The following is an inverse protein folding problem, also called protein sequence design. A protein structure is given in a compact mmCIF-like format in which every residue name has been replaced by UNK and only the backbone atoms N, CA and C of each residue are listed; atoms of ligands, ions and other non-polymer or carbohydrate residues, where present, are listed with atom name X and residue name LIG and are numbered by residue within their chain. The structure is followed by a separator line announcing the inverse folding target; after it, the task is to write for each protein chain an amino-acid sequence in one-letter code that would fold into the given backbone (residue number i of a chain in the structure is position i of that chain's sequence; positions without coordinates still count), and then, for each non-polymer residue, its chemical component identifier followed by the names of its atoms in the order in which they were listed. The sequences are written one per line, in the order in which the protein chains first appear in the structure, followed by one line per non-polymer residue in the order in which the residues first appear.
data_IF_550284930204
#
_entry.id   IF_550284930204
#
_cell.length_a   1.000
_cell.length_b   1.000
_cell.length_c   1.000
_cell.angle_alpha   90.00
_cell.angle_beta   90.00
_cell.angle_gamma   90.00
#
_symmetry.space_group_name_H-M   'P 1'
#
loop_
_entity.id
_entity.type
_entity.pdbx_description
1 polymer ?
#
# COMPACT_ATOMS: atom_id res chain seq x y z
N UNK A 1 -57.57 7.64 -11.92
CA UNK A 1 -56.05 7.90 -12.15
C UNK A 1 -54.94 7.79 -11.30
N UNK A 2 -54.71 6.69 -10.64
CA UNK A 2 -53.48 6.86 -9.69
C UNK A 2 -52.75 5.01 -9.98
N UNK A 3 -52.58 4.96 -11.25
CA UNK A 3 -51.64 3.61 -12.36
C UNK A 3 -50.43 4.34 -13.02
N UNK A 4 -50.45 5.61 -13.37
CA UNK A 4 -49.38 6.07 -13.81
C UNK A 4 -48.21 6.34 -13.58
N UNK A 5 -48.69 6.64 -11.97
CA UNK A 5 -47.14 6.81 -11.38
C UNK A 5 -46.04 5.75 -10.85
N UNK A 6 -46.42 4.82 -10.66
CA UNK A 6 -45.69 3.76 -10.39
C UNK A 6 -44.65 3.39 -11.60
N UNK A 7 -45.28 3.55 -13.03
CA UNK A 7 -44.45 3.15 -14.12
C UNK A 7 -42.97 4.15 -13.97
N UNK A 8 -43.34 5.37 -13.80
CA UNK A 8 -42.87 6.19 -13.81
C UNK A 8 -41.13 6.22 -12.90
N UNK A 9 -41.56 5.87 -11.61
CA UNK A 9 -40.16 5.67 -10.67
C UNK A 9 -40.00 4.34 -10.60
N UNK A 10 -39.83 3.36 -11.53
CA UNK A 10 -39.13 2.23 -11.76
C UNK A 10 -38.51 2.14 -13.35
N UNK A 11 -38.48 3.01 -13.68
CA UNK A 11 -37.48 3.67 -14.78
C UNK A 11 -36.51 3.71 -14.42
N UNK A 12 -36.15 5.05 -13.80
CA UNK A 12 -35.21 6.02 -13.28
C UNK A 12 -33.90 5.21 -12.21
N UNK A 13 -34.36 3.37 -11.90
CA UNK A 13 -33.48 3.01 -11.38
C UNK A 13 -32.47 2.06 -12.46
N UNK A 14 -32.92 1.99 -13.51
CA UNK A 14 -31.89 1.02 -14.45
C UNK A 14 -31.38 2.28 -15.90
N UNK A 15 -31.36 3.19 -15.89
CA UNK A 15 -30.31 3.99 -16.59
C UNK A 15 -29.50 4.68 -15.67
N UNK A 16 -28.09 4.12 -16.15
CA UNK A 16 -27.14 4.53 -16.33
C UNK A 16 -25.87 5.07 -15.05
N UNK A 17 -25.53 3.99 -14.42
CA UNK A 17 -24.42 4.02 -14.40
C UNK A 17 -23.37 2.69 -14.25
N UNK A 18 -23.32 1.98 -15.30
CA UNK A 18 -22.06 1.08 -15.59
C UNK A 18 -21.04 2.05 -15.61
N UNK A 19 -20.44 2.78 -14.72
CA UNK A 19 -19.10 2.84 -14.47
C UNK A 19 -17.97 1.92 -14.80
N UNK A 20 -17.69 2.01 -16.48
CA UNK A 20 -16.65 1.31 -16.65
C UNK A 20 -15.69 1.28 -15.96
N UNK A 21 -14.72 0.93 -15.05
CA UNK A 21 -13.66 0.55 -14.13
C UNK A 21 -12.74 1.86 -15.51
N UNK A 22 -12.39 3.50 -14.75
CA UNK A 22 -10.88 3.61 -15.98
C UNK A 22 -9.82 2.91 -15.64
N UNK A 23 -10.05 2.25 -16.70
CA UNK A 23 -9.15 0.87 -17.29
C UNK A 23 -7.87 1.90 -17.00
N UNK A 24 -6.42 1.68 -16.53
CA UNK A 24 -5.53 2.67 -16.19
C UNK A 24 -5.14 2.30 -17.51
N UNK A 25 -5.42 4.00 -17.87
CA UNK A 25 -4.99 4.68 -19.23
C UNK A 25 -3.38 4.86 -18.83
N UNK A 26 -2.52 4.23 -18.26
CA UNK A 26 -0.58 4.17 -18.71
C UNK A 26 -0.44 4.88 -20.46
N UNK A 27 -0.40 5.95 -19.68
CA UNK A 27 -0.30 6.85 -20.96
C UNK A 27 1.18 6.23 -21.55
N UNK A 28 1.20 5.89 -23.33
CA UNK A 28 2.55 5.21 -23.50
C UNK A 28 3.94 5.96 -23.20
N UNK A 29 3.96 7.71 -22.70
CA UNK A 29 5.14 8.15 -22.15
C UNK A 29 5.19 8.09 -20.69
N UNK A 30 4.35 7.69 -20.11
CA UNK A 30 4.17 7.48 -18.40
C UNK A 30 5.47 6.96 -17.67
N UNK A 31 7.06 7.60 -17.18
CA UNK A 31 8.25 7.15 -16.38
C UNK A 31 7.20 7.31 -15.26
N UNK A 32 6.97 5.93 -14.69
CA UNK A 32 6.29 5.56 -13.42
C UNK A 32 7.51 6.48 -12.05
N UNK A 33 8.43 6.42 -12.24
CA UNK A 33 9.90 6.91 -11.40
C UNK A 33 9.97 7.88 -11.35
N UNK A 34 9.46 8.55 -10.19
CA UNK A 34 9.23 10.03 -9.97
C UNK A 34 7.59 10.96 -9.55
N UNK A 35 6.48 9.95 -10.41
CA UNK A 35 5.40 10.17 -10.27
C UNK A 35 4.52 9.56 -9.50
N UNK A 36 5.07 8.64 -9.34
CA UNK A 36 4.19 7.66 -8.23
C UNK A 36 4.40 7.71 -6.61
N UNK A 37 3.37 8.22 -6.22
CA UNK A 37 3.32 8.17 -4.74
C UNK A 37 2.97 7.43 -4.04
N UNK A 38 4.31 6.16 -2.80
CA UNK A 38 3.70 5.01 -2.43
C UNK A 38 4.24 5.30 -0.93
N UNK A 39 3.27 4.60 -0.39
CA UNK A 39 3.02 4.22 1.31
C UNK A 39 3.95 3.14 1.60
N UNK A 40 4.85 3.23 2.44
CA UNK A 40 5.96 1.74 3.28
C UNK A 40 5.21 1.46 3.77
N UNK A 41 4.86 0.17 4.18
CA UNK A 41 3.96 -0.25 5.44
C UNK A 41 4.76 -1.09 6.38
N UNK A 42 4.38 -1.25 7.36
CA UNK A 42 5.11 -1.57 8.90
C UNK A 42 6.22 -2.91 8.00
N UNK A 43 6.74 -3.34 8.30
CA UNK A 43 7.55 -4.93 7.48
C UNK A 43 6.86 -5.80 8.16
N UNK A 44 6.79 -7.04 7.48
CA UNK A 44 6.55 -8.21 7.97
C UNK A 44 7.71 -8.96 8.45
N UNK A 45 8.09 -9.46 9.99
CA UNK A 45 9.16 -10.03 10.35
C UNK A 45 9.27 -11.16 10.83
N UNK A 46 10.03 -11.68 10.58
CA UNK A 46 10.30 -13.68 10.81
C UNK A 46 10.02 -13.69 12.39
N UNK A 47 9.59 -14.64 13.11
CA UNK A 47 9.51 -14.67 14.54
C UNK A 47 11.04 -14.56 15.42
N UNK A 48 11.94 -15.22 14.73
CA UNK A 48 13.35 -14.87 14.95
C UNK A 48 13.61 -13.47 15.51
N UNK A 49 13.00 -12.18 15.18
CA UNK A 49 13.58 -10.72 15.08
C UNK A 49 12.22 -9.96 15.99
N UNK A 50 12.02 -11.12 17.21
CA UNK A 50 11.32 -10.27 18.27
C UNK A 50 11.39 -9.27 18.77
N UNK A 51 12.84 -8.84 18.98
CA UNK A 51 13.42 -7.29 19.34
C UNK A 51 13.25 -6.14 18.45
N UNK A 52 13.31 -6.39 17.32
CA UNK A 52 13.40 -5.62 15.91
C UNK A 52 12.46 -5.18 15.78
N UNK A 53 12.12 -3.52 15.76
CA UNK A 53 10.55 -2.70 14.87
C UNK A 53 10.57 -2.75 13.85
N UNK A 54 9.38 -3.34 13.18
CA UNK A 54 9.10 -3.63 12.28
C UNK A 54 8.98 -2.09 11.29
N UNK A 55 8.54 -0.68 11.78
CA UNK A 55 8.68 0.52 11.80
C UNK A 55 10.45 0.80 11.01
N UNK A 56 11.22 0.42 11.79
CA UNK A 56 12.80 1.30 11.45
C UNK A 56 13.07 0.22 10.30
N UNK A 57 12.59 -1.14 10.25
CA UNK A 57 12.86 -1.28 9.00
C UNK A 57 12.42 -1.20 7.59
N UNK A 58 11.04 -0.90 7.70
CA UNK A 58 10.24 -0.28 6.66
C UNK A 58 10.97 1.28 6.58
N UNK A 59 11.69 2.32 7.12
CA UNK A 59 12.19 3.47 7.56
C UNK A 59 13.24 3.77 6.49
N UNK A 60 14.18 2.60 6.79
CA UNK A 60 15.16 2.17 6.33
C UNK A 60 15.20 1.94 4.41
N UNK A 61 14.03 0.91 4.58
CA UNK A 61 13.73 0.67 2.81
C UNK A 61 13.20 1.74 2.03
N UNK A 62 12.08 2.58 2.98
CA UNK A 62 11.70 4.15 2.29
C UNK A 62 13.16 5.15 1.95
N UNK A 63 14.29 5.25 2.72
CA UNK A 63 14.79 5.96 2.28
C UNK A 63 15.74 5.47 0.91
N UNK A 64 15.83 3.78 0.64
CA UNK A 64 16.12 3.85 -0.39
C UNK A 64 14.59 3.71 -1.66
N UNK A 65 13.90 3.34 -1.19
CA UNK A 65 13.07 4.10 -2.40
C UNK A 65 12.38 5.38 -2.65
N UNK A 66 13.32 6.13 -1.82
CA UNK A 66 12.87 7.63 -2.21
C UNK A 66 14.01 7.98 -3.04
N UNK A 67 14.70 7.25 -3.87
CA UNK A 67 15.67 7.46 -4.62
C UNK A 67 14.89 6.89 -5.99
N UNK A 68 13.65 6.38 -5.98
CA UNK A 68 12.64 6.30 -7.22
C UNK A 68 11.41 6.52 -7.30
N UNK A 69 11.03 6.98 -6.02
CA UNK A 69 9.50 7.25 -5.61
C UNK A 69 9.19 8.05 -4.57
N UNK A 70 7.86 9.13 -4.91
CA UNK A 70 7.39 9.73 -3.60
C UNK A 70 6.87 8.75 -2.41
N UNK A 71 7.72 8.66 -1.70
CA UNK A 71 7.47 8.02 -0.30
C UNK A 71 6.67 8.93 0.72
N UNK A 72 5.28 8.80 1.05
CA UNK A 72 4.88 9.05 1.95
C UNK A 72 4.96 8.92 3.23
N UNK A 73 4.94 9.75 4.21
CA UNK A 73 5.24 9.69 5.28
C UNK A 73 4.23 8.52 6.16
N UNK A 74 4.31 7.31 6.44
CA UNK A 74 3.48 6.40 7.10
C UNK A 74 2.32 7.16 8.52
N UNK A 75 3.14 7.89 9.32
CA UNK A 75 2.95 8.39 10.38
C UNK A 75 1.28 9.57 9.95
N UNK A 76 1.58 10.24 9.13
CA UNK A 76 0.72 10.93 8.23
C UNK A 76 -0.30 10.33 7.75
N UNK A 77 -0.18 9.17 7.04
CA UNK A 77 -0.63 8.53 6.63
C UNK A 77 -1.70 7.80 7.37
N UNK A 78 -1.61 7.06 8.65
CA UNK A 78 -2.00 6.51 9.84
C UNK A 78 -3.10 7.50 10.48
N UNK A 79 -2.75 8.67 10.72
CA UNK A 79 -3.40 9.50 10.77
C UNK A 79 -4.43 10.07 10.20
N UNK A 80 -4.63 10.58 8.89
CA UNK A 80 -5.56 10.42 7.88
C UNK A 80 -6.36 9.45 7.61
N UNK A 81 -6.65 8.32 7.69
CA UNK A 81 -6.83 7.41 8.25
C UNK A 81 -7.66 7.42 9.18
N UNK A 82 -6.84 7.43 10.07
CA UNK A 82 -7.79 7.58 11.58
C UNK A 82 -8.76 8.55 12.02
N UNK A 83 -8.54 9.30 11.37
CA UNK A 83 -9.70 10.71 11.05
C UNK A 83 -10.98 10.23 10.02
N UNK A 84 -10.80 9.39 9.21
CA UNK A 84 -11.84 8.26 8.63
C UNK A 84 -12.39 7.40 9.29
N UNK A 85 -12.10 7.00 10.34
CA UNK A 85 -12.17 5.99 11.33
C UNK A 85 -11.96 4.50 10.15
N UNK A 86 -10.71 4.54 9.51
CA UNK A 86 -10.08 3.62 8.88
C UNK A 86 -8.63 3.21 9.85
N UNK A 87 -8.36 1.97 9.98
CA UNK A 87 -7.32 1.38 10.32
C UNK A 87 -6.32 1.17 9.17
N UNK A 88 -4.94 1.07 9.16
CA UNK A 88 -4.03 0.38 8.14
C UNK A 88 -4.53 -0.92 7.61
N UNK A 89 -4.89 -1.62 8.43
CA UNK A 89 -5.30 -3.20 7.61
C UNK A 89 -6.86 -2.70 6.88
N UNK A 90 -7.71 -1.66 7.60
CA UNK A 90 -8.76 -1.63 6.80
C UNK A 90 -9.15 -0.83 5.61
N UNK A 91 -7.79 0.03 5.35
CA UNK A 91 -7.26 0.71 4.42
C UNK A 91 -7.25 0.37 2.67
N UNK A 92 -6.67 -1.23 2.38
CA UNK A 92 -7.45 -2.22 1.75
C UNK A 92 -8.42 -3.12 1.27
N UNK A 93 -9.15 -2.99 2.37
CA UNK A 93 -10.54 -2.99 2.39
C UNK A 93 -11.12 -2.37 0.94
N UNK A 94 -12.45 -3.13 0.43
CA UNK A 94 -12.74 -2.64 -1.17
C UNK A 94 -13.49 -1.25 -0.64
N UNK A 95 -14.05 -1.28 0.64
CA UNK A 95 -14.89 0.00 0.77
C UNK A 95 -13.76 1.21 1.18
N UNK A 96 -12.60 0.91 1.62
CA UNK A 96 -11.54 2.32 2.25
C UNK A 96 -10.28 2.28 0.83
N UNK A 97 -10.76 1.42 -0.46
CA UNK A 97 -9.35 1.96 -2.03
C UNK A 97 -9.94 3.09 -2.33
N UNK A 98 -10.87 3.66 -2.47
CA UNK A 98 -11.75 5.13 -2.96
C UNK A 98 -10.90 6.26 -2.07
N UNK A 99 -11.02 5.95 -0.65
CA UNK A 99 -10.30 6.80 0.58
C UNK A 99 -8.78 6.75 0.24
N UNK A 100 -8.31 5.44 -0.10
CA UNK A 100 -6.41 5.88 -0.07
C UNK A 100 -6.44 6.10 -1.54
N UNK A 101 -6.72 6.14 -2.65
CA UNK A 101 -6.61 6.87 -3.86
C UNK A 101 -6.73 8.13 -3.99
N UNK A 102 -8.30 8.23 -3.91
CA UNK A 102 -8.75 9.68 -4.28
C UNK A 102 -8.65 11.05 -3.10
N UNK A 103 -8.44 10.50 -1.94
CA UNK A 103 -8.31 12.00 -0.68
C UNK A 103 -6.51 11.80 -0.49
N UNK A 104 -5.70 10.59 -0.45
CA UNK A 104 -4.59 10.48 0.04
C UNK A 104 -3.83 10.55 -1.10
N UNK A 105 -4.28 10.34 -1.98
CA UNK A 105 -3.32 10.09 -3.63
C UNK A 105 -2.35 9.42 -3.46
N UNK A 106 -2.40 8.37 -2.77
CA UNK A 106 -1.40 6.84 -2.87
C UNK A 106 -1.84 6.22 -3.97
N UNK A 107 -0.54 6.27 -4.89
CA UNK A 107 -0.30 5.11 -6.32
C UNK A 107 0.13 3.64 -5.95
N UNK A 108 0.53 3.72 -5.35
CA UNK A 108 0.90 2.16 -4.80
C UNK A 108 1.63 2.18 -3.19
N UNK A 109 1.26 1.28 -3.11
CA UNK A 109 1.61 0.62 -1.68
C UNK A 109 2.91 -0.61 -1.60
N UNK A 110 4.02 -0.23 -0.78
CA UNK A 110 4.98 -0.81 -0.83
C UNK A 110 4.84 -1.76 1.03
N UNK A 111 4.49 -3.42 0.49
CA UNK A 111 4.70 -4.68 1.48
C UNK A 111 6.20 -4.73 1.46
N UNK A 112 6.98 -4.44 2.80
CA UNK A 112 8.11 -5.14 3.00
C UNK A 112 8.16 -6.29 3.92
N UNK A 113 8.18 -7.69 3.60
CA UNK A 113 8.50 -8.74 4.26
C UNK A 113 9.98 -8.84 4.38
N UNK A 114 10.75 -9.89 5.46
CA UNK A 114 11.81 -10.07 6.01
C UNK A 114 11.77 -10.99 6.06
N UNK A 115 12.34 -12.02 5.27
CA UNK A 115 12.04 -13.57 4.63
C UNK A 115 13.23 -14.48 5.14
N UNK A 116 14.50 -13.78 5.14
CA UNK A 116 15.39 -14.63 5.80
C UNK A 116 15.90 -13.83 6.86
N UNK A 117 16.41 -14.21 7.81
CA UNK A 117 17.41 -13.50 9.07
C UNK A 117 18.63 -14.73 9.65
N UNK A 118 19.79 -14.32 9.02
CA UNK A 118 21.13 -15.59 9.76
C UNK A 118 21.61 -14.26 10.41
N UNK A 119 21.99 -14.72 11.73
CA UNK A 119 23.01 -14.41 12.62
C UNK A 119 24.35 -14.42 12.13
N UNK A 120 25.42 -13.65 12.15
CA UNK A 120 26.78 -13.81 11.70
C UNK A 120 26.74 -14.64 13.04
N UNK A 121 28.00 -16.11 13.02
CA UNK A 121 28.05 -16.82 13.88
C UNK A 121 29.38 -16.25 13.69
N UNK A 122 30.11 -15.85 14.51
CA UNK A 122 31.40 -15.63 14.98
C UNK A 122 32.33 -16.31 15.91
N UNK A 123 32.50 -17.11 15.63
CA UNK A 123 33.41 -18.24 16.22
C UNK A 123 34.30 -18.33 16.70
N UNK A 124 35.31 -16.86 16.17
CA UNK A 124 36.71 -16.35 16.75
C UNK A 124 36.25 -14.99 17.24
N UNK A 125 36.79 -14.50 18.52
CA UNK A 125 36.64 -13.16 18.61
C UNK A 125 37.29 -12.13 18.20
N UNK A 126 37.52 -12.07 17.37
CA UNK A 126 38.26 -11.08 15.86
C UNK A 126 37.71 -11.65 14.90
N UNK A 127 37.05 -12.27 14.14
CA UNK A 127 36.36 -12.73 12.87
C UNK A 127 35.19 -11.80 13.12
N UNK A 128 34.90 -11.17 11.84
CA UNK A 128 33.84 -9.65 11.54
C UNK A 128 32.28 -10.77 11.41
N UNK A 129 31.39 -10.70 12.42
CA UNK A 129 30.31 -11.21 12.46
C UNK A 129 29.42 -10.52 10.81
N UNK A 130 29.42 -11.47 10.06
CA UNK A 130 28.86 -11.25 8.70
C UNK A 130 27.50 -12.29 9.01
N UNK A 131 26.32 -11.83 8.99
CA UNK A 131 24.88 -12.09 9.02
C UNK A 131 24.45 -11.83 7.49
N UNK A 132 23.29 -12.26 7.09
CA UNK A 132 22.41 -12.35 6.05
C UNK A 132 20.95 -11.87 6.20
N UNK A 133 20.79 -10.88 5.36
CA UNK A 133 19.59 -10.87 5.83
C UNK A 133 18.76 -10.64 4.21
N UNK A 134 17.45 -11.38 3.88
CA UNK A 134 16.75 -11.21 2.74
C UNK A 134 15.30 -10.50 3.04
N UNK A 135 15.73 -9.32 2.17
CA UNK A 135 14.34 -8.36 2.20
C UNK A 135 13.68 -8.65 0.77
N UNK A 136 11.88 -8.88 0.52
CA UNK A 136 11.24 -9.02 0.07
C UNK A 136 10.28 -7.57 0.03
N UNK A 137 10.66 -6.49 -0.84
CA UNK A 137 9.50 -5.64 -1.68
C UNK A 137 8.82 -6.15 -2.47
N UNK A 138 7.12 -5.52 -2.48
CA UNK A 138 6.11 -6.07 -2.93
C UNK A 138 5.64 -4.43 -3.07
N UNK A 139 5.37 -4.31 -4.03
CA UNK A 139 4.11 -3.05 -4.91
C UNK A 139 2.64 -3.92 -4.86
N UNK A 140 1.91 -2.86 -4.51
CA UNK A 140 0.75 -2.99 -4.53
C UNK A 140 -0.25 -2.24 -5.21
N UNK A 141 -1.07 -2.58 -5.84
CA UNK A 141 -2.37 -0.80 -6.01
C UNK A 141 -2.57 -1.37 -5.15
N UNK A 142 -3.45 -0.15 -4.42
CA UNK A 142 -4.63 -0.27 -3.62
C UNK A 142 -5.87 -0.53 -3.81
N UNK A 143 -6.20 -0.19 -5.32
CA UNK A 143 -7.48 -0.15 -5.51
C UNK A 143 -8.14 -1.17 -6.12
N UNK A 144 -6.92 -2.24 -6.64
CA UNK A 144 -7.15 -3.77 -7.26
C UNK A 144 -6.62 -4.85 -6.28
N UNK A 145 -5.86 -4.06 -5.50
CA UNK A 145 -4.96 -5.10 -4.64
C UNK A 145 -4.00 -6.05 -5.49
N UNK A 146 -3.47 -5.99 -6.53
CA UNK A 146 -2.82 -6.55 -7.61
C UNK A 146 -1.38 -6.31 -7.71
N UNK A 147 -0.71 -7.06 -7.24
CA UNK A 147 0.99 -6.92 -7.03
C UNK A 147 1.95 -7.12 -7.96
#
# INVERSE_FOLDING_TARGET
MRRLLTIFLLLGLAAGATARAPDIRMDEKYDPRGEMRIVVLPATLPRSLKRTNPRTVSALLSTELLRLYEVLDLIRFEQFLTDRKLTLDQAFSIKARTVVRDSAKVDAIASVEVFRWEEGSGGLPLMKQAGRIGVRVRLMDPFTGHI
#
